data_IF_138177064412
#
_entry.id   IF_138177064412
#
_cell.length_a   1.000
_cell.length_b   1.000
_cell.length_c   1.000
_cell.angle_alpha   90.00
_cell.angle_beta   90.00
_cell.angle_gamma   90.00
#
_symmetry.space_group_name_H-M   'P 1'
#
loop_
_entity.id
_entity.type
_entity.pdbx_description
1 polymer ?
#
# COMPACT_ATOMS: atom_id res chain seq x y z
N UNK A 1 -2.06 -2.41 -25.11
CA UNK A 1 -1.97 -1.05 -23.49
C UNK A 1 -3.39 -0.67 -23.51
N UNK A 2 -4.20 -0.56 -22.38
CA UNK A 2 -5.75 -0.45 -22.34
C UNK A 2 -5.47 1.12 -22.48
N UNK A 3 -6.87 1.56 -22.80
CA UNK A 3 -7.04 3.35 -22.65
C UNK A 3 -7.43 3.41 -21.60
N UNK A 4 -7.02 5.09 -21.20
CA UNK A 4 -7.48 5.36 -20.07
C UNK A 4 -8.86 5.14 -20.06
N UNK A 5 -9.06 5.08 -18.61
CA UNK A 5 -10.94 5.95 -18.73
C UNK A 5 -11.20 6.71 -18.62
N UNK A 6 -10.49 7.78 -17.85
CA UNK A 6 -10.71 9.11 -17.77
C UNK A 6 -9.54 10.18 -18.32
N UNK A 7 -9.31 10.35 -19.56
CA UNK A 7 -7.80 11.06 -20.51
C UNK A 7 -7.95 12.27 -19.61
N UNK A 8 -9.21 12.92 -19.20
CA UNK A 8 -8.99 14.16 -18.81
C UNK A 8 -9.33 14.36 -17.10
N UNK A 9 -9.07 13.41 -16.24
CA UNK A 9 -8.85 13.04 -15.33
C UNK A 9 -8.75 14.49 -14.47
N UNK A 10 -8.99 15.44 -13.50
CA UNK A 10 -8.80 16.35 -12.80
C UNK A 10 -7.57 16.84 -12.21
N UNK A 11 -6.75 15.78 -12.11
CA UNK A 11 -5.58 15.94 -11.47
C UNK A 11 -4.26 15.80 -12.51
N UNK A 12 -3.85 16.16 -13.04
CA UNK A 12 -2.51 16.49 -13.76
C UNK A 12 -3.01 14.97 -14.91
N UNK A 13 -3.76 14.70 -15.98
CA UNK A 13 -3.45 14.08 -16.61
C UNK A 13 -3.34 12.16 -16.21
N UNK A 14 -3.89 12.25 -15.22
CA UNK A 14 -3.96 11.02 -14.22
C UNK A 14 -4.99 10.03 -15.09
N UNK A 15 -5.28 8.78 -14.70
CA UNK A 15 -6.38 7.84 -15.49
C UNK A 15 -6.98 7.45 -14.46
N UNK A 16 -8.08 8.18 -13.95
CA UNK A 16 -8.91 7.83 -12.94
C UNK A 16 -9.99 7.55 -13.22
N UNK A 17 -10.36 6.18 -12.19
CA UNK A 17 -11.89 5.84 -12.66
C UNK A 17 -11.76 4.20 -13.02
N UNK A 18 -12.80 3.80 -13.29
CA UNK A 18 -13.32 2.18 -13.82
C UNK A 18 -12.28 1.79 -15.19
N UNK A 19 -11.17 0.52 -14.95
CA UNK A 19 -10.44 -0.01 -15.68
C UNK A 19 -11.45 -0.88 -16.31
N UNK A 20 -10.77 -1.16 -17.75
CA UNK A 20 -11.28 -2.55 -18.39
C UNK A 20 -9.93 -3.29 -18.17
N UNK A 21 -10.47 -4.59 -18.30
CA UNK A 21 -9.45 -5.76 -18.38
C UNK A 21 -8.44 -5.53 -19.39
N UNK A 22 -7.19 -5.15 -18.88
CA UNK A 22 -5.72 -4.78 -19.72
C UNK A 22 -4.30 -4.26 -18.45
N UNK A 23 -3.68 -3.63 -19.38
CA UNK A 23 -2.03 -3.39 -18.90
C UNK A 23 -2.11 -1.83 -18.84
N UNK A 24 -1.94 -1.16 -17.75
CA UNK A 24 -1.96 0.26 -17.72
C UNK A 24 -0.50 0.65 -17.16
N UNK A 25 -0.35 2.08 -17.51
CA UNK A 25 1.20 2.76 -16.63
C UNK A 25 0.87 3.90 -16.22
N UNK A 26 1.40 4.01 -14.67
CA UNK A 26 0.89 5.38 -14.27
C UNK A 26 1.62 6.51 -15.24
N UNK A 27 0.95 7.51 -14.77
CA UNK A 27 1.13 8.87 -15.71
C UNK A 27 2.30 9.93 -14.88
N UNK A 28 2.27 10.10 -13.40
CA UNK A 28 2.59 10.93 -12.29
C UNK A 28 3.41 10.01 -11.23
N UNK A 29 2.85 8.99 -10.95
CA UNK A 29 3.17 8.21 -10.09
C UNK A 29 5.33 7.44 -10.81
N UNK A 30 6.25 7.94 -10.09
CA UNK A 30 7.50 7.90 -10.38
C UNK A 30 8.18 6.38 -9.31
N UNK A 31 8.80 5.52 -9.45
CA UNK A 31 9.00 5.10 -10.57
C UNK A 31 7.84 4.41 -11.40
N UNK A 32 7.94 4.70 -12.85
CA UNK A 32 6.62 4.91 -14.06
C UNK A 32 5.77 2.87 -13.56
N UNK A 33 5.02 3.10 -12.80
CA UNK A 33 4.01 1.79 -12.89
C UNK A 33 3.77 1.20 -14.10
N UNK A 34 4.07 -0.47 -14.27
CA UNK A 34 3.11 -1.13 -14.99
C UNK A 34 2.31 -2.26 -14.57
N UNK A 35 1.42 -1.82 -14.94
CA UNK A 35 0.47 -3.30 -13.59
C UNK A 35 -0.71 -3.65 -15.14
N UNK A 36 -1.20 -4.76 -14.55
CA UNK A 36 -2.00 -5.38 -15.02
C UNK A 36 -3.02 -5.89 -14.23
N UNK A 37 -4.90 -5.43 -14.76
CA UNK A 37 -5.90 -6.15 -13.83
C UNK A 37 -6.79 -6.27 -14.68
N UNK A 38 -8.16 -6.91 -13.71
CA UNK A 38 -8.65 -7.36 -14.55
C UNK A 38 -10.22 -6.86 -14.95
N UNK A 39 -11.37 -6.64 -15.52
CA UNK A 39 -12.19 -5.42 -15.53
C UNK A 39 -12.78 -5.44 -14.41
N UNK A 40 -13.32 -3.98 -13.85
CA UNK A 40 -14.05 -3.54 -13.06
C UNK A 40 -13.35 -3.08 -11.72
N UNK A 41 -11.63 -3.24 -12.07
CA UNK A 41 -11.07 -2.22 -11.01
C UNK A 41 -10.86 -1.11 -11.31
N UNK A 42 -10.73 -0.30 -10.41
CA UNK A 42 -10.64 1.33 -10.65
C UNK A 42 -9.29 2.13 -9.77
N UNK A 43 -8.74 2.83 -11.04
CA UNK A 43 -7.61 3.47 -10.49
C UNK A 43 -7.98 4.62 -9.60
N UNK A 44 -7.82 5.05 -8.69
CA UNK A 44 -8.11 6.16 -7.67
C UNK A 44 -7.23 6.98 -7.47
N UNK A 45 -6.12 6.97 -7.63
CA UNK A 45 -4.49 7.98 -7.19
C UNK A 45 -3.76 7.41 -7.80
N UNK A 46 -2.93 8.43 -8.96
CA UNK A 46 -1.91 8.82 -10.05
C UNK A 46 -1.55 9.73 -9.41
N UNK A 47 -0.55 9.85 -8.40
CA UNK A 47 -0.45 11.67 -7.69
C UNK A 47 1.35 10.60 -7.82
N UNK A 48 2.72 11.10 -7.44
CA UNK A 48 3.81 11.88 -6.99
C UNK A 48 4.08 10.75 -6.05
N UNK A 49 4.65 9.66 -5.91
CA UNK A 49 5.22 8.64 -4.67
C UNK A 49 3.92 8.09 -4.44
N UNK A 50 2.67 7.99 -4.63
CA UNK A 50 1.06 8.00 -4.51
C UNK A 50 0.81 7.10 -5.37
N UNK A 51 0.17 6.03 -5.62
CA UNK A 51 -0.98 5.39 -6.70
C UNK A 51 -1.63 4.00 -5.79
N UNK A 52 -3.10 4.32 -6.00
CA UNK A 52 -4.04 3.43 -5.41
C UNK A 52 -4.66 3.12 -6.56
N UNK A 53 -5.07 1.63 -6.11
CA UNK A 53 -5.94 0.30 -6.97
C UNK A 53 -7.31 -0.12 -6.39
N UNK A 54 -8.64 -0.13 -6.40
CA UNK A 54 -9.40 -0.28 -5.92
C UNK A 54 -10.20 -1.46 -6.20
N UNK A 55 -10.57 -2.81 -5.96
CA UNK A 55 -11.43 -3.39 -6.71
C UNK A 55 -12.52 -3.32 -6.35
N UNK A 56 -13.65 -4.23 -7.25
CA UNK A 56 -15.00 -3.94 -7.65
C UNK A 56 -15.83 -3.90 -6.31
N UNK A 57 -16.44 -2.37 -6.72
CA UNK A 57 -17.55 -2.40 -5.06
C UNK A 57 -16.73 -1.36 -3.95
N UNK A 58 -15.39 -1.56 -4.35
CA UNK A 58 -14.85 -0.39 -3.58
C UNK A 58 -14.89 0.80 -3.57
N UNK A 59 -14.99 2.00 -2.96
CA UNK A 59 -14.94 2.97 -3.08
C UNK A 59 -13.59 4.10 -2.45
N UNK A 60 -13.39 5.23 -2.81
CA UNK A 60 -12.50 5.58 -2.53
C UNK A 60 -12.75 6.60 -0.78
N UNK A 61 -14.16 6.94 -1.03
CA UNK A 61 -14.91 7.13 0.48
C UNK A 61 -15.19 6.01 1.53
N UNK A 62 -14.93 4.67 0.92
CA UNK A 62 -14.72 3.50 2.06
C UNK A 62 -13.43 3.06 1.98
N UNK A 63 -12.58 3.50 1.63
CA UNK A 63 -11.20 3.61 1.74
C UNK A 63 -11.21 4.60 3.05
N UNK A 64 -11.17 5.78 3.09
CA UNK A 64 -11.39 6.54 4.02
C UNK A 64 -11.99 6.30 5.63
N UNK A 65 -12.83 5.85 4.88
CA UNK A 65 -14.28 5.35 6.40
C UNK A 65 -13.79 3.95 6.84
N UNK A 66 -12.53 3.41 6.66
CA UNK A 66 -12.06 2.20 6.79
C UNK A 66 -13.28 0.67 6.15
N UNK A 67 -13.78 0.62 4.84
CA UNK A 67 -15.35 0.07 4.66
C UNK A 67 -14.81 -0.24 3.21
N UNK A 68 -13.55 -0.13 2.48
CA UNK A 68 -13.33 -0.50 1.12
C UNK A 68 -11.81 -1.26 1.45
N UNK A 69 -11.57 -2.43 0.70
CA UNK A 69 -10.60 -3.12 0.38
C UNK A 69 -9.69 -2.16 -0.77
N UNK A 70 -7.84 -2.33 -0.36
CA UNK A 70 -6.90 -1.38 -1.70
C UNK A 70 -5.99 -1.89 -1.80
N UNK A 71 -5.41 -1.26 -2.74
CA UNK A 71 -4.46 -1.62 -2.99
C UNK A 71 -3.29 -0.31 -3.79
N UNK A 72 -2.28 0.04 -2.42
CA UNK A 72 -1.55 1.15 -2.86
C UNK A 72 -0.49 0.81 -2.84
N UNK A 73 0.71 1.57 -3.63
CA UNK A 73 2.29 1.74 -4.08
C UNK A 73 2.92 2.62 -3.44
N UNK A 74 3.46 2.99 -3.11
CA UNK A 74 4.12 4.06 -2.33
C UNK A 74 5.89 4.21 -2.75
N UNK A 75 6.21 5.32 -3.40
CA UNK A 75 7.64 5.22 -3.21
C UNK A 75 8.58 6.02 -2.09
N UNK A 76 9.26 5.75 -1.81
CA UNK A 76 10.32 6.18 -0.43
C UNK A 76 9.45 6.40 0.68
N UNK A 77 9.51 5.02 1.13
CA UNK A 77 8.74 4.76 2.49
C UNK A 77 10.06 4.31 3.55
N UNK A 78 9.39 5.03 4.97
CA UNK A 78 10.27 4.15 6.06
C UNK A 78 9.73 4.42 6.92
N UNK A 79 10.01 3.92 8.57
CA UNK A 79 9.34 3.48 9.71
C UNK A 79 8.85 4.77 10.45
N UNK A 80 7.74 5.01 10.56
CA UNK A 80 6.88 5.74 11.39
C UNK A 80 7.64 5.77 12.86
N UNK A 81 7.49 7.98 12.87
CA UNK A 81 7.74 7.90 14.23
C UNK A 81 6.28 7.97 14.89
N UNK A 82 5.70 7.32 15.83
CA UNK A 82 4.83 7.06 16.20
C UNK A 82 4.26 8.23 16.77
N UNK A 83 2.92 8.90 16.49
CA UNK A 83 2.09 10.28 16.74
C UNK A 83 2.47 11.20 15.60
N UNK A 84 4.05 11.28 15.47
CA UNK A 84 4.35 12.46 14.45
C UNK A 84 3.61 12.47 13.14
N UNK A 85 3.48 10.95 12.82
CA UNK A 85 3.39 10.83 11.18
C UNK A 85 4.08 11.50 10.11
N UNK A 86 5.21 11.29 10.82
CA UNK A 86 6.94 11.39 9.72
C UNK A 86 7.70 10.24 10.01
N UNK A 87 8.59 10.19 9.33
CA UNK A 87 10.14 9.01 9.33
C UNK A 87 10.69 9.60 10.64
N UNK A 88 10.79 8.47 11.41
CA UNK A 88 11.42 8.26 12.67
C UNK A 88 13.06 8.24 12.45
N UNK A 89 13.67 9.18 12.82
CA UNK A 89 15.12 9.76 12.59
C UNK A 89 15.89 8.29 13.11
N UNK A 90 15.54 7.81 13.94
CA UNK A 90 16.70 6.49 14.79
C UNK A 90 16.17 5.21 13.57
N UNK A 91 15.38 5.45 13.28
CA UNK A 91 15.07 4.30 12.20
C UNK A 91 15.95 3.98 11.18
N UNK A 92 16.84 3.73 10.61
CA UNK A 92 17.53 3.61 9.06
C UNK A 92 16.52 3.41 8.24
N UNK A 93 16.94 4.63 6.87
CA UNK A 93 15.59 4.34 5.99
C UNK A 93 15.87 3.18 4.80
N UNK A 94 16.03 2.18 5.47
CA UNK A 94 16.31 1.21 4.37
C UNK A 94 15.13 -0.33 4.80
N UNK A 95 15.21 -1.34 3.93
CA UNK A 95 14.31 -2.38 4.23
C UNK A 95 15.07 -2.80 5.20
N UNK A 96 15.88 -3.11 5.77
CA UNK A 96 16.24 -3.89 6.71
C UNK A 96 16.15 -3.09 8.64
N UNK A 97 16.15 -1.80 8.40
CA UNK A 97 15.55 -0.81 9.26
C UNK A 97 14.40 -0.94 9.59
N UNK A 98 13.20 -0.59 8.36
CA UNK A 98 11.86 -0.96 8.14
C UNK A 98 11.26 -2.55 9.10
N UNK A 99 12.07 -3.15 7.92
CA UNK A 99 11.59 -4.64 8.90
C UNK A 99 12.03 -5.07 10.13
N UNK A 100 13.34 -4.42 10.90
CA UNK A 100 13.54 -4.77 11.63
C UNK A 100 12.48 -3.67 13.19
N UNK A 101 11.89 -2.89 12.51
CA UNK A 101 11.14 -1.74 13.49
C UNK A 101 9.82 -2.63 13.17
N UNK A 102 9.16 -3.13 12.59
CA UNK A 102 7.94 -4.08 11.74
C UNK A 102 8.45 -4.75 12.84
N UNK A 103 9.09 -5.98 13.14
CA UNK A 103 9.31 -7.07 13.79
C UNK A 103 9.22 -6.47 15.36
N UNK A 104 9.69 -5.61 15.89
CA UNK A 104 10.21 -5.26 17.33
C UNK A 104 9.07 -4.38 17.66
N UNK A 105 7.71 -3.50 17.02
CA UNK A 105 7.13 -2.35 17.68
C UNK A 105 5.95 -3.51 18.24
N UNK A 106 5.39 -3.18 19.54
CA UNK A 106 4.74 -3.51 20.53
C UNK A 106 3.20 -3.89 20.20
N UNK A 107 2.89 -2.97 19.26
CA UNK A 107 1.58 -2.58 18.53
C UNK A 107 1.01 -4.00 17.51
N UNK A 108 2.13 -4.23 16.91
CA UNK A 108 2.17 -4.89 15.38
C UNK A 108 2.26 -6.00 15.45
N UNK A 109 1.71 -7.45 14.97
CA UNK A 109 2.23 -8.60 14.67
C UNK A 109 2.48 -8.88 13.32
N UNK A 110 3.67 -9.24 13.36
CA UNK A 110 4.27 -9.70 11.71
C UNK A 110 4.61 -11.30 11.61
N UNK A 111 4.06 -11.67 10.26
CA UNK A 111 4.09 -13.09 10.04
C UNK A 111 4.16 -13.09 8.55
N UNK A 112 3.73 -14.48 7.92
CA UNK A 112 4.51 -14.99 6.79
C UNK A 112 5.75 -14.20 6.36
N UNK A 113 6.46 -13.85 6.50
CA UNK A 113 7.79 -12.91 6.03
C UNK A 113 8.42 -14.06 4.83
N UNK A 114 8.53 -13.76 3.46
CA UNK A 114 9.53 -14.46 2.61
C UNK A 114 9.91 -13.59 1.76
N UNK A 115 11.37 -13.65 1.39
CA UNK A 115 11.59 -13.24 0.09
C UNK A 115 11.01 -12.99 -1.28
N UNK A 116 10.97 -12.02 -2.08
CA UNK A 116 10.31 -11.65 -2.96
C UNK A 116 10.43 -11.20 -4.10
N UNK A 117 10.67 -10.87 -5.79
CA UNK A 117 10.92 -10.22 -6.39
C UNK A 117 9.67 -9.85 -6.92
N UNK A 118 9.37 -8.55 -7.35
CA UNK A 118 8.23 -7.85 -8.43
C UNK A 118 8.96 -7.13 -9.28
N UNK A 119 8.52 -7.28 -10.19
CA UNK A 119 9.13 -5.92 -11.46
C UNK A 119 10.50 -5.83 -11.58
N UNK A 120 11.34 -6.79 -11.21
CA UNK A 120 12.69 -6.62 -10.89
C UNK A 120 13.57 -6.08 -10.02
N UNK A 121 12.56 -5.65 -8.30
CA UNK A 121 13.18 -5.46 -7.34
C UNK A 121 13.05 -6.56 -6.47
N UNK A 122 13.79 -6.52 -5.67
CA UNK A 122 13.96 -7.52 -4.16
C UNK A 122 13.23 -7.05 -3.55
N UNK A 123 13.10 -7.60 -2.56
CA UNK A 123 12.59 -7.34 -1.36
C UNK A 123 12.24 -8.44 -0.63
N UNK A 124 11.25 -8.32 0.29
CA UNK A 124 9.88 -8.91 1.18
C UNK A 124 8.76 -8.85 1.93
N UNK A 125 7.67 -9.77 1.26
CA UNK A 125 6.80 -10.01 0.93
C UNK A 125 6.61 -10.30 2.79
N UNK A 126 5.48 -9.50 3.58
CA UNK A 126 5.28 -9.86 5.30
C UNK A 126 3.37 -9.75 5.43
N UNK A 127 2.65 -10.36 6.16
CA UNK A 127 1.34 -9.62 6.65
C UNK A 127 1.73 -9.27 8.21
N UNK A 128 1.07 -8.23 8.20
CA UNK A 128 0.89 -7.22 9.66
C UNK A 128 -0.95 -7.30 10.04
N UNK A 129 -0.81 -7.21 11.01
CA UNK A 129 -2.16 -7.22 11.88
C UNK A 129 -1.88 -6.17 13.24
N UNK A 130 -2.77 -5.79 13.79
CA UNK A 130 -2.42 -4.75 14.74
C UNK A 130 -2.60 -5.55 16.21
N UNK A 131 -1.84 -5.53 17.26
CA UNK A 131 -2.01 -6.36 18.42
C UNK A 131 -2.98 -6.17 19.13
N UNK A 132 -3.98 -7.04 19.75
CA UNK A 132 -4.74 -6.19 20.66
C UNK A 132 -5.39 -4.98 19.86
N UNK A 133 -6.40 -4.19 20.85
CA UNK A 133 -7.30 -2.72 20.21
C UNK A 133 -6.63 -1.45 20.57
N UNK A 134 -5.06 -1.66 21.32
CA UNK A 134 -4.79 -0.65 21.61
C UNK A 134 -3.60 -0.08 20.56
N UNK A 135 -3.86 1.15 19.42
CA UNK A 135 -2.80 1.31 18.44
C UNK A 135 -1.10 1.86 19.46
N UNK A 136 -0.74 2.38 18.44
CA UNK A 136 0.83 2.84 18.89
C UNK A 136 1.01 3.42 20.54
N UNK A 137 -0.05 3.79 20.93
CA UNK A 137 0.31 4.47 22.27
C UNK A 137 0.00 6.27 22.69
N UNK A 138 -0.30 6.48 21.00
CA UNK A 138 -0.90 8.25 20.88
C UNK A 138 -2.32 8.48 21.47
N UNK A 139 -2.42 9.69 22.15
CA UNK A 139 -3.47 10.31 22.56
C UNK A 139 -4.64 10.21 21.91
N UNK A 140 -4.76 9.77 20.44
CA UNK A 140 -5.97 9.88 19.76
C UNK A 140 -6.17 8.55 18.41
N UNK A 141 -5.09 7.87 19.12
CA UNK A 141 -4.77 6.31 18.02
C UNK A 141 -4.92 5.20 18.61
N UNK A 142 -5.76 4.46 17.80
CA UNK A 142 -6.30 3.62 17.95
C UNK A 142 -6.36 2.34 16.65
N UNK A 143 -5.00 2.99 15.79
CA UNK A 143 -4.27 2.55 14.53
C UNK A 143 -2.91 2.38 15.15
N UNK A 144 -2.50 1.39 14.48
CA UNK A 144 -0.77 0.89 14.35
C UNK A 144 -0.37 1.49 13.47
N UNK A 145 0.48 2.57 13.03
CA UNK A 145 1.03 3.24 11.86
C UNK A 145 2.22 1.74 10.82
N UNK A 146 2.19 2.09 9.83
CA UNK A 146 2.89 0.63 9.16
C UNK A 146 3.95 1.47 8.55
N UNK A 147 4.30 1.99 7.63
CA UNK A 147 4.86 2.99 6.75
C UNK A 147 4.40 4.30 6.93
N UNK A 148 5.26 5.10 6.49
CA UNK A 148 5.15 6.70 6.07
C UNK A 148 6.13 6.87 5.12
N UNK A 149 5.65 8.00 3.91
CA UNK A 149 6.25 8.30 3.28
C UNK A 149 7.25 9.24 3.45
N UNK A 150 8.62 8.97 3.26
CA UNK A 150 9.78 10.25 3.16
C UNK A 150 9.61 11.17 2.88
N UNK A 151 9.21 11.59 1.83
CA UNK A 151 9.10 12.77 1.53
C UNK A 151 7.59 13.64 1.05
N UNK A 152 6.68 12.68 1.62
CA UNK A 152 5.58 13.53 1.80
C UNK A 152 4.95 12.61 3.34
N UNK A 153 5.09 13.57 4.54
CA UNK A 153 4.64 13.35 5.32
C UNK A 153 3.04 13.27 5.30
N UNK A 154 2.13 13.47 4.46
CA UNK A 154 1.06 13.03 4.81
C UNK A 154 0.69 11.96 4.22
N UNK A 155 1.45 10.96 3.92
CA UNK A 155 1.22 9.52 3.25
C UNK A 155 1.66 8.57 4.87
N UNK A 156 0.42 8.29 5.58
CA UNK A 156 0.81 7.17 6.98
C UNK A 156 -0.07 6.44 6.81
N UNK A 157 0.25 4.61 6.49
CA UNK A 157 -0.53 3.92 6.79
C UNK A 157 -0.25 3.14 7.67
N UNK A 158 -1.46 2.62 8.07
CA UNK A 158 -1.58 2.10 9.39
C UNK A 158 -2.81 0.70 9.29
N UNK A 159 -3.01 0.11 10.40
CA UNK A 159 -3.64 -1.54 10.44
C UNK A 159 -4.27 -1.56 11.48
N UNK A 160 -5.60 -1.43 11.73
CA UNK A 160 -6.64 -0.91 12.55
C UNK A 160 -6.58 -2.06 13.64
N UNK A 161 -7.97 -1.67 14.51
CA UNK A 161 -7.90 -2.32 16.37
C UNK A 161 -8.98 -3.28 15.72
N UNK A 162 -9.38 -3.52 14.55
CA UNK A 162 -10.62 -4.82 14.31
C UNK A 162 -9.82 -6.10 14.17
N UNK A 163 -10.29 -7.08 14.59
CA UNK A 163 -9.08 -8.32 14.85
C UNK A 163 -9.54 -8.75 13.74
N UNK A 164 -10.45 -8.50 12.32
CA UNK A 164 -10.34 -8.55 11.16
C UNK A 164 -9.46 -8.17 9.90
N UNK A 165 -8.93 -6.80 10.79
CA UNK A 165 -7.83 -6.06 9.65
C UNK A 165 -6.55 -6.69 9.61
N UNK A 166 -6.62 -6.84 8.12
CA UNK A 166 -5.27 -7.25 8.08
C UNK A 166 -4.42 -6.71 6.84
N UNK A 167 -2.91 -6.57 6.83
CA UNK A 167 -2.18 -6.14 5.44
C UNK A 167 -1.38 -6.62 5.27
N UNK A 168 -1.12 -6.77 4.01
CA UNK A 168 -0.27 -7.53 3.46
C UNK A 168 1.10 -6.43 2.63
N UNK A 169 2.13 -6.83 3.56
CA UNK A 169 3.23 -5.60 2.65
C UNK A 169 4.21 -6.43 1.94
N UNK A 170 4.18 -5.53 0.51
CA UNK A 170 5.90 -6.08 -0.22
C UNK A 170 6.58 -4.91 -0.01
N UNK A 171 7.64 -4.74 0.46
CA UNK A 171 8.73 -3.59 1.18
C UNK A 171 9.57 -4.02 -0.20
N UNK A 172 10.08 -3.11 -1.14
CA UNK A 172 10.94 -3.91 -2.72
C UNK A 172 12.21 -2.65 -2.00
N UNK A 173 13.42 -3.02 -2.81
CA UNK A 173 14.56 -2.31 -2.50
C UNK A 173 14.62 -1.34 -3.79
N UNK A 174 14.72 0.19 -3.83
CA UNK A 174 14.44 0.75 -5.14
C UNK A 174 16.03 1.49 -4.60
N UNK A 175 16.54 0.78 -5.05
CA UNK A 175 18.02 2.00 -4.63
C UNK A 175 18.45 2.13 -3.84
N UNK A 176 18.22 3.13 -2.81
CA UNK A 176 19.18 3.70 -1.53
C UNK A 176 17.00 3.57 -1.03
N UNK A 177 16.25 3.54 -1.42
CA UNK A 177 15.14 3.69 -1.04
C UNK A 177 14.17 2.46 -0.96
N UNK A 178 12.95 2.47 0.33
CA UNK A 178 12.65 1.17 0.23
C UNK A 178 10.79 1.27 -0.59
N UNK A 179 10.84 1.00 -1.72
CA UNK A 179 9.13 1.07 -2.66
C UNK A 179 8.24 -0.19 -1.51
N UNK A 180 7.02 0.61 -1.13
CA UNK A 180 6.22 -0.47 -0.20
C UNK A 180 5.20 -0.85 -1.38
N UNK A 181 4.55 -2.02 -1.61
CA UNK A 181 3.04 -2.38 -2.06
C UNK A 181 2.41 -2.87 -0.68
N UNK A 182 0.84 -2.38 -0.93
CA UNK A 182 0.19 -2.37 0.07
C UNK A 182 -1.01 -3.01 -0.06
N UNK A 183 -1.28 -4.24 0.06
CA UNK A 183 -2.62 -4.88 0.35
C UNK A 183 -3.19 -4.50 1.55
N UNK A 184 -4.25 -4.02 1.55
CA UNK A 184 -5.08 -3.51 2.31
C UNK A 184 -6.65 -4.29 2.50
N UNK A 185 -6.68 -4.97 3.77
CA UNK A 185 -7.54 -6.02 3.56
C UNK A 185 -8.42 -5.27 4.87
N UNK A 186 -9.96 -4.86 4.84
CA UNK A 186 -10.43 -4.26 6.03
C UNK A 186 -11.44 -4.98 6.57
N UNK A 187 -12.19 -4.96 7.85
CA UNK A 187 -12.89 -6.08 8.49
C UNK A 187 -14.44 -5.58 7.50
N UNK A 188 -14.74 -4.91 7.05
CA UNK A 188 -15.46 -4.57 6.10
C UNK A 188 -15.57 -4.20 4.68
N UNK A 189 -14.49 -4.64 4.06
CA UNK A 189 -14.46 -4.87 2.76
C UNK A 189 -15.25 -5.73 2.04
N UNK A 190 -15.25 -5.67 0.84
CA UNK A 190 -15.65 -6.23 -0.18
C UNK A 190 -15.99 -7.95 -0.17
N UNK A 191 -14.84 -8.53 0.21
CA UNK A 191 -14.58 -9.91 0.10
C UNK A 191 -13.67 -10.64 1.57
N UNK A 192 -13.48 -11.94 1.69
CA UNK A 192 -12.28 -12.48 2.95
C UNK A 192 -11.32 -11.70 2.82
N UNK A 193 -10.38 -12.02 3.60
CA UNK A 193 -8.98 -11.56 3.44
C UNK A 193 -8.35 -12.59 2.62
N UNK A 194 -8.68 -13.69 2.75
CA UNK A 194 -8.16 -14.57 1.82
C UNK A 194 -8.32 -14.53 0.12
N UNK A 195 -9.71 -14.70 0.04
CA UNK A 195 -10.08 -13.76 -1.64
C UNK A 195 -9.74 -12.73 -1.67
N UNK A 196 -9.72 -11.51 -0.79
CA UNK A 196 -8.79 -10.42 -1.28
C UNK A 196 -7.72 -10.84 -1.51
N UNK A 197 -6.79 -11.29 -0.79
CA UNK A 197 -5.30 -11.36 -1.13
C UNK A 197 -4.90 -12.27 -2.45
N UNK A 198 -5.73 -13.41 -2.75
CA UNK A 198 -5.44 -14.23 -3.83
C UNK A 198 -6.04 -13.21 -5.39
N UNK A 199 -6.93 -12.40 -5.26
CA UNK A 199 -7.45 -11.68 -6.08
C UNK A 199 -6.26 -10.73 -6.24
N UNK A 200 -5.59 -9.91 -5.12
CA UNK A 200 -4.81 -8.37 -5.60
C UNK A 200 -3.48 -9.27 -5.73
N UNK A 201 -3.30 -10.45 -5.41
CA UNK A 201 -1.82 -10.99 -6.13
C UNK A 201 -1.67 -11.51 -7.19
N UNK A 202 -2.23 -11.57 -8.30
CA UNK A 202 -1.93 -11.38 -9.59
C UNK A 202 -1.39 -10.10 -10.08
N UNK A 203 -2.22 -8.69 -9.88
CA UNK A 203 -2.29 -7.60 -9.94
C UNK A 203 -0.71 -7.68 -9.51
N UNK A 204 -0.46 -7.70 -8.44
CA UNK A 204 1.07 -7.40 -7.43
C UNK A 204 1.83 -7.56 -8.35
N UNK A 205 1.98 -9.54 -8.83
CA UNK A 205 2.89 -9.89 -9.38
C UNK A 205 3.20 -9.49 -10.94
N UNK A 206 1.91 -8.66 -11.47
CA UNK A 206 1.85 -8.22 -13.39
C UNK A 206 2.59 -6.51 -13.33
N UNK A 207 3.08 -5.82 -11.78
CA UNK A 207 3.63 -5.20 -11.80
C UNK A 207 5.62 -5.04 -12.71
N UNK A 208 5.92 -3.75 -12.68
CA UNK A 208 7.08 -3.77 -13.58
C UNK A 208 7.26 -2.31 -13.55
N UNK A 209 8.73 -1.92 -12.56
CA UNK A 209 8.99 -0.36 -12.56
C UNK A 209 9.92 0.55 -13.65
N UNK A 210 9.61 1.15 -13.98
CA UNK A 210 10.59 2.06 -14.93
C UNK A 210 11.10 3.23 -14.17
N UNK A 211 12.85 3.56 -15.00
CA UNK A 211 12.76 4.97 -14.15
C UNK A 211 12.77 5.98 -15.67
#
# INVERSE_FOLDING_TARGET
>A
MGTCPNPEGDIANTCLGTVQAGTYTTKTFYPYLTYTVPAGWSDMEDLPGNFVLIPPGATLDGINAGTSDYLGVYAAVAAPDHCLGQPNDTVPQTLDGLLGWLKHDPAIIVSNVKDVTIGGLTGTVLDTRMRGTKGDGCPDGVWADLIVGVDNSSLVHSVGPDPGSRTRLYLLRNGTEVLAIEVADVPKGQTSTADWFKAATPVVQSMSFAK
#
